data_IF_604697015413
#
_entry.id   IF_604697015413
#
_cell.length_a   1.000
_cell.length_b   1.000
_cell.length_c   1.000
_cell.angle_alpha   90.00
_cell.angle_beta   90.00
_cell.angle_gamma   90.00
#
_symmetry.space_group_name_H-M   'P 1'
#
loop_
_entity.id
_entity.type
_entity.pdbx_description
1 polymer ?
2 non-polymer ?
3 non-polymer ?
4 water ?
#
# COMPACT_ATOMS: atom_id res chain seq x y z
N UNK A 1 -11.54 4.43 13.92
CA UNK A 1 -12.24 3.17 13.69
C UNK A 1 -13.54 3.39 12.93
N UNK A 2 -13.68 2.64 11.82
CA UNK A 2 -14.88 2.72 10.99
C UNK A 2 -15.47 1.34 10.74
N UNK A 3 -16.80 1.28 10.68
CA UNK A 3 -17.51 0.03 10.44
C UNK A 3 -17.25 -0.46 9.02
N UNK A 4 -17.54 -1.74 8.78
CA UNK A 4 -17.38 -2.32 7.45
C UNK A 4 -18.22 -1.54 6.44
N UNK A 5 -19.44 -1.22 6.83
CA UNK A 5 -20.35 -0.45 5.98
C UNK A 5 -19.78 0.94 5.68
N UNK A 6 -19.05 1.50 6.64
CA UNK A 6 -18.46 2.82 6.49
C UNK A 6 -17.40 2.84 5.38
N UNK A 7 -16.52 1.84 5.40
CA UNK A 7 -15.47 1.73 4.40
C UNK A 7 -16.03 1.45 3.01
N UNK A 8 -17.07 0.63 2.95
CA UNK A 8 -17.72 0.30 1.67
C UNK A 8 -18.27 1.54 0.98
N UNK A 9 -18.70 2.52 1.78
CA UNK A 9 -19.24 3.76 1.24
C UNK A 9 -18.20 4.53 0.44
N UNK A 10 -17.04 4.76 1.07
CA UNK A 10 -15.94 5.47 0.43
C UNK A 10 -15.44 4.71 -0.80
N UNK A 11 -15.44 3.38 -0.69
CA UNK A 11 -15.02 2.52 -1.78
C UNK A 11 -15.86 2.77 -3.02
N UNK A 12 -17.18 2.82 -2.85
CA UNK A 12 -18.09 3.05 -3.96
C UNK A 12 -17.91 4.46 -4.51
N UNK A 13 -17.59 5.40 -3.64
CA UNK A 13 -17.34 6.79 -4.06
C UNK A 13 -15.99 6.94 -4.73
N UNK A 14 -15.00 6.17 -4.27
CA UNK A 14 -13.70 6.13 -4.92
C UNK A 14 -13.84 5.49 -6.30
N UNK A 15 -14.65 4.42 -6.37
CA UNK A 15 -14.90 3.71 -7.61
C UNK A 15 -15.59 4.61 -8.63
N UNK A 16 -16.56 5.40 -8.17
CA UNK A 16 -17.29 6.31 -9.04
C UNK A 16 -16.41 7.45 -9.53
N UNK A 17 -15.45 7.85 -8.70
CA UNK A 17 -14.56 8.95 -9.05
C UNK A 17 -13.59 8.54 -10.15
N UNK A 18 -13.05 7.34 -10.05
CA UNK A 18 -12.12 6.81 -11.04
C UNK A 18 -12.79 6.61 -12.40
N UNK A 19 -13.93 5.93 -12.40
CA UNK A 19 -14.61 5.56 -13.63
C UNK A 19 -15.15 6.77 -14.38
N UNK A 20 -15.86 7.65 -13.67
CA UNK A 20 -16.42 8.84 -14.29
C UNK A 20 -15.34 9.86 -14.62
N UNK A 21 -14.21 9.77 -13.92
CA UNK A 21 -13.06 10.61 -14.22
C UNK A 21 -13.05 11.98 -13.59
N UNK A 22 -14.03 12.24 -12.71
CA UNK A 22 -14.09 13.52 -12.01
C UNK A 22 -13.04 13.62 -10.91
N UNK A 23 -12.05 14.51 -11.09
CA UNK A 23 -10.93 14.63 -10.14
C UNK A 23 -11.35 15.27 -8.83
N UNK A 24 -12.32 16.18 -8.87
CA UNK A 24 -12.79 16.87 -7.68
C UNK A 24 -13.38 15.87 -6.69
N UNK A 25 -13.97 14.81 -7.23
CA UNK A 25 -14.54 13.75 -6.40
C UNK A 25 -13.44 13.03 -5.61
N UNK A 26 -12.33 12.70 -6.28
CA UNK A 26 -11.21 12.05 -5.63
C UNK A 26 -10.66 12.88 -4.47
N UNK A 27 -10.42 14.16 -4.76
CA UNK A 27 -9.80 15.07 -3.80
C UNK A 27 -10.66 15.26 -2.54
N UNK A 28 -11.98 15.29 -2.73
CA UNK A 28 -12.89 15.47 -1.61
C UNK A 28 -12.90 14.27 -0.66
N UNK A 29 -12.38 13.14 -1.13
CA UNK A 29 -12.34 11.93 -0.32
C UNK A 29 -10.99 11.78 0.38
N UNK A 30 -10.06 12.68 0.09
CA UNK A 30 -8.74 12.66 0.71
C UNK A 30 -8.72 13.50 1.98
N UNK A 31 -7.94 13.08 2.96
CA UNK A 31 -7.76 13.87 4.18
C UNK A 31 -6.72 14.95 3.91
N UNK A 32 -6.85 16.10 4.60
CA UNK A 32 -5.92 17.23 4.44
C UNK A 32 -4.46 16.84 4.63
N UNK A 33 -4.21 15.84 5.46
CA UNK A 33 -2.84 15.40 5.73
C UNK A 33 -2.55 14.04 5.09
N UNK A 34 -3.18 13.76 3.95
CA UNK A 34 -3.04 12.46 3.29
C UNK A 34 -1.61 12.23 2.80
N UNK A 35 -1.11 11.01 2.99
CA UNK A 35 0.23 10.66 2.57
C UNK A 35 0.19 9.76 1.35
N UNK A 36 0.81 10.21 0.26
CA UNK A 36 0.78 9.50 -1.01
C UNK A 36 2.17 9.01 -1.41
N UNK A 37 2.35 7.71 -1.44
CA UNK A 37 3.61 7.14 -1.90
C UNK A 37 3.43 6.40 -3.22
N UNK A 38 4.15 6.83 -4.24
CA UNK A 38 4.11 6.15 -5.54
C UNK A 38 5.49 6.20 -6.20
N UNK A 39 6.10 5.02 -6.32
CA UNK A 39 7.46 4.92 -6.81
C UNK A 39 8.42 5.56 -5.83
N UNK A 40 9.38 6.32 -6.35
CA UNK A 40 10.33 7.04 -5.51
C UNK A 40 9.77 8.33 -4.96
N UNK A 41 8.70 8.81 -5.58
CA UNK A 41 8.09 10.08 -5.19
C UNK A 41 7.18 9.91 -3.98
N UNK A 42 7.20 10.91 -3.09
CA UNK A 42 6.33 10.92 -1.92
C UNK A 42 5.71 12.30 -1.75
N UNK A 43 4.44 12.33 -1.33
CA UNK A 43 3.70 13.57 -1.21
C UNK A 43 2.99 13.66 0.13
N UNK A 44 3.07 14.82 0.77
CA UNK A 44 2.53 14.99 2.12
C UNK A 44 1.19 15.70 2.12
N UNK A 45 0.97 16.59 1.15
CA UNK A 45 -0.22 17.40 1.14
C UNK A 45 -1.41 16.80 0.42
N UNK A 46 -2.60 17.25 0.78
CA UNK A 46 -3.82 16.91 0.05
C UNK A 46 -3.89 17.71 -1.24
N UNK A 47 -3.44 18.96 -1.16
CA UNK A 47 -3.43 19.84 -2.33
C UNK A 47 -2.32 19.41 -3.29
N UNK A 48 -1.25 18.86 -2.72
CA UNK A 48 -0.16 18.30 -3.52
C UNK A 48 -0.61 17.01 -4.20
N UNK A 49 -1.48 16.26 -3.53
CA UNK A 49 -2.04 15.04 -4.09
C UNK A 49 -2.91 15.34 -5.30
N UNK A 50 -3.69 16.41 -5.22
CA UNK A 50 -4.53 16.85 -6.32
C UNK A 50 -3.68 17.26 -7.52
N UNK A 51 -2.58 17.95 -7.23
CA UNK A 51 -1.69 18.44 -8.27
C UNK A 51 -1.06 17.29 -9.05
N UNK A 52 -0.65 16.26 -8.34
CA UNK A 52 -0.03 15.10 -8.97
C UNK A 52 -1.06 14.27 -9.71
N UNK A 53 -2.30 14.28 -9.22
CA UNK A 53 -3.37 13.55 -9.88
C UNK A 53 -3.70 14.17 -11.24
N UNK A 54 -3.90 15.49 -11.26
CA UNK A 54 -4.21 16.19 -12.50
C UNK A 54 -3.04 16.15 -13.47
N UNK A 55 -1.82 16.17 -12.93
CA UNK A 55 -0.62 16.09 -13.75
C UNK A 55 -0.54 14.74 -14.47
N UNK A 56 -1.13 13.72 -13.85
CA UNK A 56 -1.20 12.40 -14.46
C UNK A 56 -2.38 12.30 -15.42
N UNK A 57 -3.50 12.89 -15.04
CA UNK A 57 -4.73 12.81 -15.82
C UNK A 57 -4.66 13.58 -17.14
N UNK A 58 -3.67 14.44 -17.29
CA UNK A 58 -3.56 15.24 -18.51
C UNK A 58 -2.94 14.44 -19.65
N UNK A 59 -2.38 13.28 -19.32
CA UNK A 59 -1.80 12.41 -20.33
C UNK A 59 -2.67 11.16 -20.54
N UNK A 60 -3.54 10.89 -19.59
CA UNK A 60 -4.42 9.72 -19.67
C UNK A 60 -5.62 9.98 -20.57
N UNK A 61 -5.80 9.11 -21.56
CA UNK A 61 -6.89 9.27 -22.53
C UNK A 61 -8.09 8.40 -22.19
N UNK A 62 -7.86 7.42 -21.32
CA UNK A 62 -8.87 6.42 -21.03
C UNK A 62 -8.60 5.75 -19.68
N UNK A 63 -9.57 5.84 -18.78
CA UNK A 63 -9.46 5.23 -17.46
C UNK A 63 -10.45 4.07 -17.32
N UNK A 64 -10.00 2.96 -16.75
CA UNK A 64 -10.88 1.80 -16.61
C UNK A 64 -10.66 1.06 -15.30
N UNK A 65 -11.67 1.06 -14.44
CA UNK A 65 -11.59 0.32 -13.19
C UNK A 65 -11.73 -1.18 -13.44
N UNK A 66 -10.65 -1.90 -13.18
CA UNK A 66 -10.58 -3.33 -13.47
C UNK A 66 -11.24 -4.17 -12.38
N UNK A 67 -10.90 -3.90 -11.13
CA UNK A 67 -11.45 -4.65 -10.00
C UNK A 67 -11.31 -3.85 -8.70
N UNK A 68 -12.25 -4.05 -7.79
CA UNK A 68 -12.25 -3.32 -6.53
C UNK A 68 -12.53 -4.25 -5.33
N UNK A 69 -11.66 -4.18 -4.32
CA UNK A 69 -11.81 -5.00 -3.13
C UNK A 69 -11.59 -4.20 -1.85
N UNK A 70 -12.14 -4.70 -0.75
CA UNK A 70 -12.03 -4.03 0.55
C UNK A 70 -11.43 -4.95 1.59
N UNK A 71 -10.27 -4.57 2.12
CA UNK A 71 -9.60 -5.34 3.16
C UNK A 71 -9.44 -4.48 4.40
N UNK A 72 -10.17 -4.83 5.46
CA UNK A 72 -10.23 -4.02 6.67
C UNK A 72 -10.59 -2.58 6.33
N UNK A 73 -9.71 -1.64 6.67
CA UNK A 73 -9.94 -0.24 6.36
C UNK A 73 -9.16 0.19 5.12
N UNK A 74 -8.85 -0.79 4.27
CA UNK A 74 -8.15 -0.51 3.03
C UNK A 74 -9.05 -0.78 1.83
N UNK A 75 -8.98 0.09 0.85
CA UNK A 75 -9.72 -0.09 -0.39
C UNK A 75 -8.74 -0.21 -1.54
N UNK A 76 -8.73 -1.37 -2.18
CA UNK A 76 -7.84 -1.61 -3.30
C UNK A 76 -8.55 -1.47 -4.64
N UNK A 77 -7.94 -0.74 -5.56
CA UNK A 77 -8.53 -0.52 -6.87
C UNK A 77 -7.52 -0.78 -7.98
N UNK A 78 -7.83 -1.73 -8.85
CA UNK A 78 -7.00 -2.02 -10.02
C UNK A 78 -7.47 -1.17 -11.19
N UNK A 79 -6.57 -0.37 -11.74
CA UNK A 79 -6.92 0.57 -12.80
C UNK A 79 -6.05 0.38 -14.04
N UNK A 80 -6.68 0.43 -15.22
CA UNK A 80 -5.95 0.44 -16.47
C UNK A 80 -5.95 1.85 -17.08
N UNK A 81 -4.77 2.33 -17.43
CA UNK A 81 -4.63 3.66 -18.02
C UNK A 81 -4.15 3.57 -19.46
N UNK A 82 -4.81 4.31 -20.35
CA UNK A 82 -4.34 4.41 -21.72
C UNK A 82 -3.63 5.74 -21.96
N UNK A 83 -2.34 5.66 -22.27
CA UNK A 83 -1.53 6.83 -22.59
C UNK A 83 -0.85 6.62 -23.94
N UNK A 84 -1.12 7.53 -24.87
CA UNK A 84 -0.55 7.47 -26.21
C UNK A 84 -0.78 6.11 -26.88
N UNK A 85 -1.99 5.58 -26.75
CA UNK A 85 -2.37 4.33 -27.37
C UNK A 85 -1.93 3.10 -26.59
N UNK A 86 -1.17 3.31 -25.52
CA UNK A 86 -0.65 2.19 -24.74
C UNK A 86 -1.37 2.05 -23.41
N UNK A 87 -1.65 0.80 -23.03
CA UNK A 87 -2.35 0.51 -21.79
C UNK A 87 -1.38 0.17 -20.65
N UNK A 88 -1.68 0.69 -19.47
CA UNK A 88 -0.84 0.46 -18.29
C UNK A 88 -1.72 0.11 -17.09
N UNK A 89 -1.24 -0.79 -16.24
CA UNK A 89 -2.00 -1.20 -15.06
C UNK A 89 -1.42 -0.66 -13.76
N UNK A 90 -2.28 0.00 -12.99
CA UNK A 90 -1.89 0.54 -11.69
C UNK A 90 -2.72 -0.07 -10.56
N UNK A 91 -2.10 -0.24 -9.40
CA UNK A 91 -2.82 -0.69 -8.22
C UNK A 91 -2.83 0.42 -7.17
N UNK A 92 -4.03 0.82 -6.75
CA UNK A 92 -4.20 1.82 -5.71
C UNK A 92 -4.66 1.17 -4.41
N UNK A 93 -4.09 1.59 -3.30
CA UNK A 93 -4.56 1.17 -1.99
C UNK A 93 -4.91 2.40 -1.16
N UNK A 94 -6.19 2.53 -0.81
CA UNK A 94 -6.63 3.66 -0.01
C UNK A 94 -6.93 3.23 1.42
N UNK A 95 -6.14 3.73 2.36
CA UNK A 95 -6.41 3.50 3.77
C UNK A 95 -7.27 4.64 4.30
N UNK A 96 -8.40 4.29 4.91
CA UNK A 96 -9.35 5.30 5.35
C UNK A 96 -9.31 5.51 6.85
N UNK A 97 -9.42 6.76 7.26
CA UNK A 97 -9.51 7.12 8.67
C UNK A 97 -10.57 8.21 8.85
N UNK A 98 -11.56 7.91 9.68
CA UNK A 98 -12.62 8.86 10.01
C UNK A 98 -13.40 9.36 8.79
N UNK A 99 -13.65 8.46 7.85
CA UNK A 99 -14.49 8.78 6.70
C UNK A 99 -13.74 9.38 5.51
N UNK A 100 -12.42 9.44 5.60
CA UNK A 100 -11.61 9.93 4.49
C UNK A 100 -10.31 9.14 4.37
N UNK A 101 -9.69 9.22 3.20
CA UNK A 101 -8.44 8.50 2.93
C UNK A 101 -7.27 9.22 3.59
N UNK A 102 -6.57 8.50 4.45
CA UNK A 102 -5.44 9.06 5.19
C UNK A 102 -4.12 8.74 4.50
N UNK A 103 -4.10 7.63 3.77
CA UNK A 103 -2.88 7.16 3.12
C UNK A 103 -3.19 6.51 1.77
N UNK A 104 -2.38 6.83 0.78
CA UNK A 104 -2.53 6.26 -0.56
C UNK A 104 -1.25 5.54 -0.99
N UNK A 105 -1.35 4.25 -1.26
CA UNK A 105 -0.20 3.48 -1.72
C UNK A 105 -0.43 2.95 -3.14
N UNK A 106 0.42 3.36 -4.06
CA UNK A 106 0.27 3.03 -5.48
C UNK A 106 1.45 2.20 -6.00
N UNK A 107 1.15 1.01 -6.53
CA UNK A 107 2.19 0.20 -7.16
C UNK A 107 2.31 0.52 -8.65
N UNK A 108 3.56 0.63 -9.11
CA UNK A 108 3.85 0.95 -10.50
C UNK A 108 4.74 -0.12 -11.14
N UNK A 109 4.27 -0.71 -12.24
CA UNK A 109 5.06 -1.65 -13.01
C UNK A 109 6.28 -0.95 -13.60
N UNK A 110 7.40 -1.67 -13.74
CA UNK A 110 8.66 -1.09 -14.24
C UNK A 110 8.52 -0.31 -15.54
N UNK A 111 7.71 -0.80 -16.46
CA UNK A 111 7.53 -0.10 -17.73
C UNK A 111 6.73 1.19 -17.56
N UNK A 112 5.89 1.23 -16.53
CA UNK A 112 5.12 2.43 -16.23
C UNK A 112 6.04 3.50 -15.66
N UNK A 113 7.01 3.07 -14.85
CA UNK A 113 7.96 3.98 -14.23
C UNK A 113 8.76 4.76 -15.27
N UNK A 114 9.06 4.10 -16.39
CA UNK A 114 9.74 4.75 -17.50
C UNK A 114 8.91 5.91 -18.03
N UNK A 115 7.63 5.63 -18.29
CA UNK A 115 6.70 6.64 -18.78
C UNK A 115 6.56 7.80 -17.80
N UNK A 116 6.44 7.48 -16.52
CA UNK A 116 6.35 8.49 -15.48
C UNK A 116 7.64 9.31 -15.39
N UNK A 117 8.75 8.66 -15.71
CA UNK A 117 10.05 9.33 -15.69
C UNK A 117 10.29 10.07 -17.00
N UNK A 118 9.53 9.71 -18.03
CA UNK A 118 9.66 10.34 -19.33
C UNK A 118 8.65 11.47 -19.50
N UNK A 119 7.36 11.14 -19.36
CA UNK A 119 6.29 12.12 -19.53
C UNK A 119 6.09 12.94 -18.27
N UNK A 120 6.97 12.73 -17.29
CA UNK A 120 7.03 13.44 -16.01
C UNK A 120 6.16 14.69 -15.88
N UNK B 1 5.15 -9.55 -14.52
CA UNK B 1 3.81 -10.07 -14.27
C UNK B 1 3.87 -11.51 -13.76
N UNK B 2 3.14 -11.79 -12.69
CA UNK B 2 3.14 -13.11 -12.09
C UNK B 2 1.75 -13.74 -12.09
N UNK B 3 1.72 -15.06 -12.27
CA UNK B 3 0.45 -15.80 -12.28
C UNK B 3 -0.17 -15.84 -10.89
N UNK B 4 -1.46 -16.18 -10.83
CA UNK B 4 -2.18 -16.24 -9.57
C UNK B 4 -1.60 -17.30 -8.64
N UNK B 5 -1.11 -18.39 -9.23
CA UNK B 5 -0.54 -19.48 -8.44
C UNK B 5 0.84 -19.13 -7.89
N UNK B 6 1.55 -18.27 -8.61
CA UNK B 6 2.89 -17.86 -8.19
C UNK B 6 2.83 -16.86 -7.04
N UNK B 7 1.78 -16.04 -7.04
CA UNK B 7 1.58 -15.05 -5.99
C UNK B 7 1.10 -15.73 -4.71
N UNK B 8 0.35 -16.81 -4.86
CA UNK B 8 -0.16 -17.55 -3.71
C UNK B 8 0.95 -18.23 -2.92
N UNK B 9 1.97 -18.72 -3.61
CA UNK B 9 3.10 -19.36 -2.94
C UNK B 9 3.83 -18.38 -2.04
N UNK B 10 4.01 -17.15 -2.52
CA UNK B 10 4.63 -16.11 -1.73
C UNK B 10 3.75 -15.73 -0.55
N UNK B 11 2.44 -15.66 -0.79
CA UNK B 11 1.47 -15.35 0.25
C UNK B 11 1.55 -16.35 1.40
N UNK B 12 1.65 -17.64 1.06
CA UNK B 12 1.74 -18.69 2.07
C UNK B 12 3.03 -18.56 2.86
N UNK B 13 4.14 -18.31 2.16
CA UNK B 13 5.42 -18.08 2.82
C UNK B 13 5.33 -16.86 3.73
N UNK B 14 4.66 -15.82 3.27
CA UNK B 14 4.45 -14.63 4.06
C UNK B 14 3.55 -14.92 5.26
N UNK B 15 2.46 -15.64 5.01
CA UNK B 15 1.53 -16.00 6.07
C UNK B 15 2.22 -16.85 7.13
N UNK B 16 3.08 -17.76 6.67
CA UNK B 16 3.78 -18.67 7.58
C UNK B 16 4.74 -17.93 8.49
N UNK B 17 5.46 -16.96 7.93
CA UNK B 17 6.44 -16.19 8.71
C UNK B 17 5.75 -15.33 9.76
N UNK B 18 4.47 -15.02 9.56
CA UNK B 18 3.71 -14.25 10.53
C UNK B 18 3.07 -15.16 11.57
N UNK B 19 2.53 -16.29 11.14
CA UNK B 19 1.98 -17.27 12.07
C UNK B 19 3.08 -17.86 12.95
N UNK B 20 4.29 -17.95 12.41
CA UNK B 20 5.47 -18.27 13.19
C UNK B 20 6.14 -16.97 13.64
N UNK B 21 7.31 -17.09 14.26
CA UNK B 21 7.96 -15.93 14.83
C UNK B 21 8.98 -15.24 13.95
N UNK B 22 9.96 -16.02 13.48
CA UNK B 22 11.13 -15.49 12.79
C UNK B 22 10.83 -14.54 11.63
N UNK B 23 11.55 -13.40 11.60
CA UNK B 23 11.52 -12.47 10.48
C UNK B 23 12.55 -12.84 9.42
N UNK B 24 13.32 -13.89 9.70
CA UNK B 24 14.39 -14.33 8.81
C UNK B 24 13.86 -14.87 7.50
N UNK B 25 12.57 -15.19 7.46
CA UNK B 25 11.94 -15.70 6.26
C UNK B 25 11.48 -14.58 5.34
N UNK B 26 11.05 -13.47 5.93
CA UNK B 26 10.51 -12.36 5.16
C UNK B 26 11.61 -11.60 4.42
N UNK B 27 12.79 -11.52 5.05
CA UNK B 27 13.93 -10.86 4.42
C UNK B 27 14.39 -11.63 3.18
N UNK B 28 14.26 -12.95 3.23
CA UNK B 28 14.59 -13.80 2.09
C UNK B 28 13.60 -13.63 0.94
N UNK B 29 12.45 -13.05 1.25
CA UNK B 29 11.42 -12.81 0.24
C UNK B 29 11.58 -11.43 -0.39
N UNK B 30 12.43 -10.60 0.21
CA UNK B 30 12.63 -9.23 -0.25
C UNK B 30 13.54 -9.14 -1.46
N UNK B 31 13.20 -8.22 -2.37
CA UNK B 31 14.03 -7.91 -3.52
C UNK B 31 15.16 -6.99 -3.09
N UNK B 32 16.32 -7.05 -3.79
CA UNK B 32 17.45 -6.17 -3.44
C UNK B 32 17.11 -4.69 -3.48
N UNK B 33 16.13 -4.32 -4.31
CA UNK B 33 15.77 -2.91 -4.48
C UNK B 33 14.45 -2.58 -3.78
N UNK B 34 14.05 -3.44 -2.86
CA UNK B 34 12.78 -3.30 -2.14
C UNK B 34 12.62 -1.92 -1.50
N UNK B 35 11.39 -1.42 -1.50
CA UNK B 35 11.07 -0.14 -0.88
C UNK B 35 10.01 -0.33 0.20
N UNK B 36 10.37 0.01 1.44
CA UNK B 36 9.44 -0.11 2.56
C UNK B 36 9.00 1.27 3.03
N UNK B 37 7.69 1.49 3.09
CA UNK B 37 7.17 2.78 3.52
C UNK B 37 6.36 2.66 4.80
N UNK B 38 6.91 3.16 5.90
CA UNK B 38 6.22 3.17 7.19
C UNK B 38 6.21 4.58 7.77
N UNK B 39 5.02 5.06 8.15
CA UNK B 39 4.85 6.40 8.64
C UNK B 39 5.25 7.41 7.58
N UNK B 40 6.09 8.37 7.96
CA UNK B 40 6.58 9.36 7.02
C UNK B 40 7.95 8.98 6.46
N UNK B 41 8.51 7.89 6.98
CA UNK B 41 9.82 7.43 6.56
C UNK B 41 9.73 6.36 5.49
N UNK B 42 10.72 6.35 4.59
CA UNK B 42 10.81 5.35 3.55
C UNK B 42 12.16 4.65 3.60
N UNK B 43 12.17 3.35 3.34
CA UNK B 43 13.39 2.57 3.39
C UNK B 43 13.65 1.91 2.04
N UNK B 44 14.86 2.05 1.53
CA UNK B 44 15.22 1.48 0.24
C UNK B 44 16.33 0.47 0.37
N UNK B 45 16.27 -0.59 -0.44
CA UNK B 45 17.29 -1.62 -0.43
C UNK B 45 17.04 -2.67 0.63
N UNK B 46 17.41 -3.90 0.34
CA UNK B 46 17.20 -5.02 1.25
C UNK B 46 17.99 -4.86 2.55
N UNK B 47 19.15 -4.24 2.45
CA UNK B 47 20.01 -4.03 3.61
C UNK B 47 19.31 -3.14 4.64
N UNK B 48 18.85 -1.98 4.20
CA UNK B 48 18.13 -1.06 5.08
C UNK B 48 16.79 -1.67 5.51
N UNK B 49 16.20 -2.48 4.62
CA UNK B 49 14.93 -3.12 4.92
C UNK B 49 15.08 -4.21 5.98
N UNK B 50 16.14 -5.00 5.86
CA UNK B 50 16.40 -6.06 6.84
C UNK B 50 16.72 -5.46 8.21
N UNK B 51 17.33 -4.28 8.21
CA UNK B 51 17.64 -3.57 9.44
C UNK B 51 16.36 -3.06 10.11
N UNK B 52 15.56 -2.33 9.36
CA UNK B 52 14.31 -1.78 9.89
C UNK B 52 13.38 -2.89 10.37
N UNK B 53 13.30 -3.96 9.59
CA UNK B 53 12.44 -5.08 9.91
C UNK B 53 12.84 -5.73 11.24
N UNK B 54 14.13 -6.03 11.36
CA UNK B 54 14.66 -6.69 12.56
C UNK B 54 14.43 -5.85 13.81
N UNK B 55 14.71 -4.55 13.71
CA UNK B 55 14.55 -3.63 14.83
C UNK B 55 13.11 -3.58 15.32
N UNK B 56 12.17 -3.64 14.38
CA UNK B 56 10.75 -3.60 14.72
C UNK B 56 10.29 -4.89 15.36
N UNK B 57 10.74 -6.02 14.81
CA UNK B 57 10.34 -7.33 15.32
C UNK B 57 10.91 -7.63 16.70
N UNK B 58 11.96 -6.89 17.08
CA UNK B 58 12.55 -7.06 18.40
C UNK B 58 11.76 -6.31 19.47
N UNK B 59 10.87 -5.43 19.03
CA UNK B 59 10.03 -4.67 19.94
C UNK B 59 8.72 -5.39 20.21
N UNK B 60 8.39 -6.35 19.34
CA UNK B 60 7.09 -7.02 19.37
C UNK B 60 7.13 -8.28 20.22
N UNK B 61 6.23 -8.35 21.21
CA UNK B 61 6.22 -9.47 22.14
C UNK B 61 5.20 -10.53 21.74
N UNK B 62 4.27 -10.16 20.88
CA UNK B 62 3.19 -11.06 20.48
C UNK B 62 2.64 -10.68 19.11
N UNK B 63 2.37 -11.69 18.29
CA UNK B 63 1.88 -11.49 16.94
C UNK B 63 0.64 -12.33 16.66
N UNK B 64 -0.43 -11.68 16.20
CA UNK B 64 -1.63 -12.40 15.79
C UNK B 64 -2.10 -11.97 14.40
N UNK B 65 -2.27 -12.95 13.51
CA UNK B 65 -2.73 -12.71 12.16
C UNK B 65 -4.25 -12.72 12.11
N UNK B 66 -4.84 -11.56 11.83
CA UNK B 66 -6.30 -11.43 11.79
C UNK B 66 -6.86 -11.98 10.49
N UNK B 67 -6.27 -11.58 9.36
CA UNK B 67 -6.74 -12.05 8.06
C UNK B 67 -5.66 -11.88 7.01
N UNK B 68 -5.75 -12.68 5.95
CA UNK B 68 -4.85 -12.59 4.81
C UNK B 68 -5.67 -12.52 3.53
N UNK B 69 -5.21 -11.71 2.57
CA UNK B 69 -5.94 -11.55 1.33
C UNK B 69 -4.99 -11.25 0.17
N UNK B 70 -5.30 -11.82 -1.00
CA UNK B 70 -4.51 -11.61 -2.19
C UNK B 70 -5.29 -10.81 -3.22
N UNK B 71 -4.67 -9.78 -3.76
CA UNK B 71 -5.29 -8.93 -4.75
C UNK B 71 -4.25 -8.55 -5.80
N UNK B 72 -4.40 -9.10 -7.01
CA UNK B 72 -3.40 -8.96 -8.07
C UNK B 72 -2.02 -9.41 -7.55
N UNK B 73 -1.01 -8.56 -7.72
CA UNK B 73 0.32 -8.88 -7.23
C UNK B 73 0.54 -8.36 -5.81
N UNK B 74 -0.55 -8.09 -5.11
CA UNK B 74 -0.48 -7.55 -3.76
C UNK B 74 -0.95 -8.58 -2.73
N UNK B 75 -0.15 -8.74 -1.68
CA UNK B 75 -0.50 -9.64 -0.59
C UNK B 75 -0.80 -8.84 0.66
N UNK B 76 -2.03 -8.94 1.14
CA UNK B 76 -2.43 -8.17 2.31
C UNK B 76 -2.59 -9.03 3.55
N UNK B 77 -1.90 -8.63 4.62
CA UNK B 77 -1.96 -9.35 5.88
C UNK B 77 -2.37 -8.41 7.01
N UNK B 78 -3.50 -8.70 7.64
CA UNK B 78 -3.96 -7.95 8.79
C UNK B 78 -3.40 -8.54 10.06
N UNK B 79 -2.64 -7.74 10.81
CA UNK B 79 -1.91 -8.26 11.98
C UNK B 79 -2.20 -7.45 13.24
N UNK B 80 -2.00 -8.11 14.39
CA UNK B 80 -2.03 -7.44 15.69
C UNK B 80 -0.69 -7.61 16.39
N UNK B 81 0.01 -6.50 16.65
CA UNK B 81 1.27 -6.53 17.37
C UNK B 81 1.10 -6.08 18.82
N UNK B 82 1.87 -6.68 19.72
CA UNK B 82 1.86 -6.28 21.12
C UNK B 82 3.22 -5.72 21.54
N UNK B 83 3.24 -4.44 21.87
CA UNK B 83 4.47 -3.77 22.30
C UNK B 83 4.28 -3.17 23.69
N UNK B 84 5.04 -3.68 24.66
CA UNK B 84 5.00 -3.19 26.03
C UNK B 84 3.60 -3.25 26.63
N UNK B 85 2.95 -4.40 26.54
CA UNK B 85 1.64 -4.59 27.14
C UNK B 85 0.47 -4.11 26.29
N UNK B 86 0.74 -3.18 25.39
CA UNK B 86 -0.32 -2.62 24.54
C UNK B 86 -0.41 -3.33 23.18
N UNK B 87 -1.62 -3.45 22.67
CA UNK B 87 -1.84 -4.15 21.41
C UNK B 87 -2.29 -3.21 20.30
N UNK B 88 -1.71 -3.37 19.11
CA UNK B 88 -1.98 -2.48 17.98
C UNK B 88 -2.30 -3.26 16.72
N UNK B 89 -3.28 -2.79 15.96
CA UNK B 89 -3.63 -3.40 14.68
C UNK B 89 -2.81 -2.77 13.56
N UNK B 90 -2.37 -3.60 12.62
CA UNK B 90 -1.58 -3.13 11.49
C UNK B 90 -1.94 -3.89 10.22
N UNK B 91 -1.72 -3.25 9.07
CA UNK B 91 -1.90 -3.91 7.78
C UNK B 91 -0.60 -3.92 7.00
N UNK B 92 -0.24 -5.08 6.47
CA UNK B 92 0.92 -5.20 5.61
C UNK B 92 0.48 -5.49 4.18
N UNK B 93 0.92 -4.66 3.25
CA UNK B 93 0.69 -4.95 1.83
C UNK B 93 2.02 -5.23 1.14
N UNK B 94 2.17 -6.45 0.65
CA UNK B 94 3.38 -6.84 -0.05
C UNK B 94 3.13 -6.90 -1.55
N UNK B 95 3.85 -6.08 -2.30
CA UNK B 95 3.79 -6.13 -3.76
C UNK B 95 4.89 -7.03 -4.30
N UNK B 96 4.49 -8.02 -5.12
CA UNK B 96 5.42 -9.00 -5.61
C UNK B 96 5.82 -8.76 -7.06
N UNK B 97 7.11 -8.98 -7.34
CA UNK B 97 7.67 -8.85 -8.68
C UNK B 97 8.66 -9.98 -8.94
N UNK B 98 8.37 -10.81 -9.94
CA UNK B 98 9.26 -11.88 -10.36
C UNK B 98 9.56 -12.90 -9.26
N UNK B 99 8.61 -13.07 -8.33
CA UNK B 99 8.78 -14.05 -7.28
C UNK B 99 9.30 -13.47 -5.96
N UNK B 100 9.70 -12.21 -5.98
CA UNK B 100 10.17 -11.54 -4.76
C UNK B 100 9.33 -10.29 -4.49
N UNK B 101 9.41 -9.79 -3.26
CA UNK B 101 8.68 -8.59 -2.88
C UNK B 101 9.46 -7.34 -3.28
N UNK B 102 8.88 -6.51 -4.15
CA UNK B 102 9.55 -5.30 -4.59
C UNK B 102 9.19 -4.11 -3.72
N UNK B 103 8.03 -4.15 -3.09
CA UNK B 103 7.55 -3.02 -2.30
C UNK B 103 6.71 -3.47 -1.11
N UNK B 104 6.95 -2.83 0.03
CA UNK B 104 6.17 -3.12 1.23
C UNK B 104 5.55 -1.84 1.78
N UNK B 105 4.23 -1.85 1.93
CA UNK B 105 3.50 -0.72 2.48
C UNK B 105 2.87 -1.10 3.80
N UNK B 106 3.16 -0.32 4.84
CA UNK B 106 2.67 -0.62 6.19
C UNK B 106 1.81 0.47 6.79
N UNK B 107 0.53 0.17 7.01
CA UNK B 107 -0.38 1.08 7.70
C UNK B 107 -0.44 0.77 9.19
N UNK B 108 -0.39 1.81 10.01
CA UNK B 108 -0.49 1.66 11.46
C UNK B 108 -1.57 2.57 12.03
N UNK B 109 -2.06 2.22 13.21
CA UNK B 109 -3.04 3.05 13.91
C UNK B 109 -2.43 4.38 14.28
N UNK B 110 -3.25 5.44 14.34
CA UNK B 110 -2.80 6.76 14.79
C UNK B 110 -2.20 6.71 16.19
N UNK B 111 -2.72 5.85 17.05
CA UNK B 111 -2.22 5.72 18.42
C UNK B 111 -0.84 5.06 18.46
N UNK B 112 -0.42 4.47 17.34
CA UNK B 112 0.87 3.80 17.28
C UNK B 112 1.92 4.72 16.64
N UNK B 113 1.48 5.86 16.14
CA UNK B 113 2.35 6.79 15.40
C UNK B 113 3.54 7.25 16.25
N UNK B 114 3.25 7.70 17.46
CA UNK B 114 4.30 8.17 18.37
C UNK B 114 5.22 7.02 18.76
N UNK B 115 4.63 5.85 19.02
CA UNK B 115 5.39 4.68 19.40
C UNK B 115 6.30 4.19 18.28
N UNK B 116 5.78 4.23 17.05
CA UNK B 116 6.56 3.80 15.88
C UNK B 116 7.73 4.76 15.65
N UNK B 117 7.54 6.02 16.04
CA UNK B 117 8.58 7.03 15.89
C UNK B 117 9.77 6.76 16.81
N UNK B 118 9.48 6.25 18.01
CA UNK B 118 10.53 5.95 18.98
C UNK B 118 11.40 4.78 18.52
N UNK B 119 10.77 3.76 17.95
CA UNK B 119 11.48 2.57 17.51
C UNK B 119 12.41 2.88 16.33
N UNK B 120 11.87 3.57 15.33
CA UNK B 120 12.64 3.86 14.12
C UNK B 120 13.63 5.02 14.32
N UNK B 121 13.47 5.74 15.42
CA UNK B 121 14.37 6.86 15.73
C UNK B 121 14.79 6.86 17.20
#
# INVERSE_FOLDING_TARGET
>A
HMTEEEVRKIMEKLKKAFKQGNPEQIVSLLSPDVKVDVGNQSFSGSEEAEKMWRKLMKFVDRVEVRDVRVFENAVMIAVEFEVNGQRYKMIFTFYVENGKVSMVSIYISPTMKKLMKQILNYG
>B
HMTEEEVRKIMEKLKKAFKQGNPEQIVSLLSPDVKVDVGNQSFSGSEEAEKMWRKLMKFVDRVEVRDVRVFENAVMIAVEFEVNGQRYKMIFTFYVENGKVSMVSIYISPTMKKLMKQILNYG
#
